data_IF_192897914886
#
_entry.id   IF_192897914886
#
_cell.length_a   1.000
_cell.length_b   1.000
_cell.length_c   1.000
_cell.angle_alpha   90.00
_cell.angle_beta   90.00
_cell.angle_gamma   90.00
#
_symmetry.space_group_name_H-M   'P 1'
#
loop_
_entity.id
_entity.type
_entity.pdbx_description
1 polymer ?
#
# COMPACT_ATOMS: atom_id res chain seq x y z
N UNK A 1 -11.41 34.83 10.54
CA UNK A 1 -10.14 35.17 10.38
C UNK A 1 -9.67 33.56 11.53
N UNK A 2 -9.82 33.64 12.70
CA UNK A 2 -9.90 32.70 13.29
C UNK A 2 -9.97 30.93 12.78
N UNK A 3 -11.31 30.88 12.47
CA UNK A 3 -11.81 30.30 11.88
C UNK A 3 -11.33 29.42 10.76
N UNK A 4 -11.11 30.47 10.07
CA UNK A 4 -10.16 30.14 8.59
C UNK A 4 -8.90 29.20 8.66
N UNK A 5 -8.14 30.29 9.61
CA UNK A 5 -7.08 29.57 10.30
C UNK A 5 -6.86 28.13 10.83
N UNK A 6 -7.84 27.76 11.55
CA UNK A 6 -7.89 26.81 12.48
C UNK A 6 -8.43 25.56 11.15
N UNK A 7 -9.08 25.79 10.05
CA UNK A 7 -9.77 25.24 9.07
C UNK A 7 -8.46 24.62 8.25
N UNK A 8 -7.67 25.66 7.55
CA UNK A 8 -6.34 25.60 7.58
C UNK A 8 -5.44 24.77 8.59
N UNK A 9 -5.21 24.31 9.39
CA UNK A 9 -4.44 23.55 10.32
C UNK A 9 -5.28 22.14 9.92
N UNK A 10 -6.60 22.25 10.23
CA UNK A 10 -6.52 21.03 10.06
C UNK A 10 -6.72 19.90 8.96
N UNK A 11 -7.17 21.04 7.43
CA UNK A 11 -6.72 20.31 6.42
C UNK A 11 -5.10 20.05 6.53
N UNK A 12 -4.00 20.66 6.87
CA UNK A 12 -2.81 20.47 6.98
C UNK A 12 -2.59 18.58 7.54
N UNK A 13 -3.15 18.63 8.65
CA UNK A 13 -3.08 17.62 9.65
C UNK A 13 -3.78 16.35 8.57
N UNK A 14 -5.18 16.69 8.69
CA UNK A 14 -5.87 15.85 7.71
C UNK A 14 -5.44 15.21 6.15
N UNK A 15 -4.16 16.39 5.50
CA UNK A 15 -3.31 15.63 4.31
C UNK A 15 -2.28 14.45 5.24
N UNK A 16 -1.46 15.27 5.91
CA UNK A 16 -0.69 14.15 6.49
C UNK A 16 -1.11 12.62 6.73
N UNK A 17 -2.34 12.55 7.53
CA UNK A 17 -3.09 11.47 8.01
C UNK A 17 -3.45 10.67 6.60
N UNK A 18 -3.96 10.99 5.60
CA UNK A 18 -4.38 10.63 4.30
C UNK A 18 -2.97 10.13 3.85
N UNK A 19 -1.65 11.00 3.90
CA UNK A 19 -0.44 10.72 2.97
C UNK A 19 -0.06 9.05 3.92
N UNK A 20 -0.48 9.07 5.13
CA UNK A 20 -0.01 7.66 5.67
C UNK A 20 -0.79 6.56 5.49
N UNK A 21 -1.90 6.97 5.53
CA UNK A 21 -2.86 6.15 5.14
C UNK A 21 -2.92 5.16 3.66
N UNK A 22 -2.84 6.11 2.95
CA UNK A 22 -2.08 5.67 1.42
C UNK A 22 -1.04 4.78 1.05
N UNK A 23 -0.20 5.40 2.13
CA UNK A 23 1.05 4.82 2.12
C UNK A 23 1.21 3.31 2.70
N UNK A 24 0.26 3.50 4.19
CA UNK A 24 -0.22 2.04 4.08
C UNK A 24 -0.93 1.00 3.00
N UNK A 25 -1.35 1.17 2.09
CA UNK A 25 -2.52 0.54 1.20
C UNK A 25 -1.22 0.47 0.18
N UNK A 26 -0.52 0.82 -0.61
CA UNK A 26 0.69 0.71 -0.98
C UNK A 26 1.56 -0.09 -0.57
N UNK A 27 1.80 -0.15 0.91
CA UNK A 27 2.51 -1.08 1.49
C UNK A 27 2.08 -2.94 1.54
N UNK A 28 0.47 -2.74 0.89
CA UNK A 28 -0.06 -3.89 1.14
C UNK A 28 0.00 -4.53 0.18
N UNK A 29 0.57 -3.86 -1.17
CA UNK A 29 0.56 -4.20 -2.50
C UNK A 29 1.99 -4.96 -2.23
N UNK A 30 2.82 -5.09 -1.54
CA UNK A 30 4.59 -5.86 -1.81
C UNK A 30 5.14 -4.75 -1.53
N UNK A 31 5.02 -3.57 -1.60
CA UNK A 31 5.82 -2.41 -1.13
C UNK A 31 6.73 -2.48 0.16
N UNK A 32 8.33 -1.81 0.32
CA UNK A 32 8.83 -1.91 1.34
C UNK A 32 8.25 -0.57 1.66
N UNK A 33 8.71 0.01 3.21
CA UNK A 33 7.80 1.15 3.90
C UNK A 33 8.47 2.53 3.04
N UNK A 34 9.54 2.49 3.06
CA UNK A 34 10.64 3.45 2.49
C UNK A 34 9.86 3.75 0.70
N UNK A 35 9.72 2.80 0.27
CA UNK A 35 9.34 2.96 -0.95
C UNK A 35 7.93 3.42 -1.27
N UNK A 36 6.88 2.54 -0.62
CA UNK A 36 6.00 3.24 -0.51
C UNK A 36 5.69 4.79 -0.34
N UNK A 37 6.38 5.13 0.92
CA UNK A 37 6.35 6.66 1.35
C UNK A 37 7.14 7.42 0.40
N UNK A 38 7.83 7.11 0.02
CA UNK A 38 8.31 7.66 -1.37
C UNK A 38 7.66 7.96 -2.47
N UNK A 39 6.57 7.05 -2.82
CA UNK A 39 6.01 6.69 -3.96
C UNK A 39 4.69 7.91 -3.51
N UNK A 40 4.16 7.70 -2.67
CA UNK A 40 2.62 8.43 -2.12
C UNK A 40 3.28 9.76 -1.76
N UNK A 41 4.24 10.39 -1.23
CA UNK A 41 4.71 11.77 -1.12
C UNK A 41 5.40 11.95 -3.04
N UNK A 42 5.56 11.72 -3.87
CA UNK A 42 6.11 11.80 -5.04
C UNK A 42 4.89 12.12 -5.99
N UNK A 43 3.25 10.91 -5.39
CA UNK A 43 2.18 11.43 -6.27
C UNK A 43 1.38 12.93 -5.47
N UNK A 44 1.32 12.83 -4.20
CA UNK A 44 0.81 13.83 -3.82
C UNK A 44 1.40 14.96 -3.98
N UNK A 45 2.43 15.03 -4.38
CA UNK A 45 3.02 16.72 -4.93
C UNK A 45 3.74 16.64 -6.29
N UNK A 46 2.67 15.69 -7.09
CA UNK A 46 3.12 15.57 -8.44
C UNK A 46 4.72 16.11 -9.12
N UNK A 47 5.92 15.42 -8.42
CA UNK A 47 7.05 15.58 -8.36
C UNK A 47 7.95 14.71 -9.48
N UNK A 48 6.76 13.77 -10.22
CA UNK A 48 7.06 12.81 -10.88
C UNK A 48 8.09 12.23 -10.35
N UNK A 49 8.36 10.78 -11.67
CA UNK A 49 8.93 9.30 -10.74
C UNK A 49 10.35 9.03 -11.83
N UNK A 50 11.08 8.55 -11.32
CA UNK A 50 12.36 8.26 -12.42
C UNK A 50 11.80 6.96 -12.35
N UNK A 51 12.54 6.37 -13.90
CA UNK A 51 11.69 5.16 -14.93
C UNK A 51 11.85 3.83 -13.78
N UNK A 52 12.26 4.01 -13.24
CA UNK A 52 12.42 2.89 -12.33
C UNK A 52 11.58 3.35 -11.37
N UNK A 53 11.53 4.00 -10.98
CA UNK A 53 10.30 3.90 -9.86
C UNK A 53 9.02 4.15 -10.22
N UNK A 54 8.83 4.36 -11.60
CA UNK A 54 7.49 4.35 -12.25
C UNK A 54 6.96 3.26 -12.51
N UNK A 55 7.85 2.48 -12.95
CA UNK A 55 7.84 0.39 -13.23
C UNK A 55 7.17 0.08 -12.06
N UNK A 56 7.92 0.54 -11.29
CA UNK A 56 6.92 -0.44 -9.64
C UNK A 56 5.60 0.13 -9.53
N UNK A 57 5.35 1.28 -9.81
CA UNK A 57 3.62 1.62 -9.60
C UNK A 57 2.89 1.05 -10.88
N UNK A 58 3.54 0.88 -11.79
CA UNK A 58 2.58 0.16 -13.03
C UNK A 58 2.77 -0.85 -13.41
N UNK A 59 3.24 -1.92 -12.63
CA UNK A 59 3.60 -3.29 -12.92
C UNK A 59 2.03 -3.77 -12.27
N UNK A 60 1.70 -3.21 -11.20
CA UNK A 60 0.12 -4.27 -10.92
C UNK A 60 -0.51 -3.11 -11.08
N UNK A 61 -2.14 -4.02 -11.40
CA UNK A 61 -3.28 -2.85 -11.75
C UNK A 61 -3.69 -2.08 -10.42
N UNK A 62 -3.97 -2.81 -9.49
CA UNK A 62 -4.16 -2.30 -7.99
C UNK A 62 -3.03 -0.95 -7.70
N UNK A 63 -1.98 -0.83 -7.96
CA UNK A 63 -1.16 0.18 -7.48
C UNK A 63 -1.29 1.16 -8.62
N UNK A 64 -1.74 0.86 -9.85
CA UNK A 64 -1.66 2.35 -10.88
C UNK A 64 -3.39 2.97 -10.49
N UNK A 65 -4.41 1.40 -10.06
CA UNK A 65 -5.40 3.07 -9.56
C UNK A 65 -5.23 3.24 -8.07
N UNK A 66 -4.48 3.04 -7.08
CA UNK A 66 -4.10 3.73 -5.71
C UNK A 66 -3.44 5.03 -6.57
N UNK A 67 -2.26 4.83 -7.50
CA UNK A 67 -1.89 5.93 -8.00
C UNK A 67 -2.68 7.15 -8.30
N UNK A 68 -3.68 6.70 -9.42
CA UNK A 68 -4.58 7.42 -10.21
C UNK A 68 -5.12 8.23 -8.93
N UNK A 69 -5.77 7.63 -8.05
CA UNK A 69 -6.99 8.36 -6.90
C UNK A 69 -5.57 9.05 -6.15
N UNK A 70 -4.71 8.96 -5.70
CA UNK A 70 -3.55 9.40 -4.94
C UNK A 70 -3.30 10.82 -5.66
N UNK A 71 -2.79 10.78 -6.64
CA UNK A 71 -2.33 12.02 -7.61
C UNK A 71 -4.06 12.71 -8.17
N UNK A 72 -4.95 12.22 -8.40
CA UNK A 72 -5.99 13.28 -7.75
C UNK A 72 -6.52 14.04 -6.64
N UNK A 73 -6.38 13.24 -5.80
CA UNK A 73 -6.40 13.82 -4.25
C UNK A 73 -5.68 14.63 -4.03
N UNK A 74 -3.94 14.70 -4.61
CA UNK A 74 -2.99 15.33 -3.71
C UNK A 74 -3.46 16.59 -4.83
N UNK A 75 -3.90 16.69 -6.16
CA UNK A 75 -3.60 17.86 -6.96
C UNK A 75 -5.28 18.73 -6.54
N UNK A 76 -6.25 17.78 -6.15
CA UNK A 76 -7.66 18.45 -5.25
C UNK A 76 -7.51 19.10 -3.83
N UNK A 77 -6.59 19.04 -3.39
CA UNK A 77 -6.37 18.74 -2.20
C UNK A 77 -4.92 20.55 -2.18
N UNK A 78 -4.08 20.53 -3.22
CA UNK A 78 -3.38 21.60 -3.46
C UNK A 78 -3.85 22.33 -3.51
N UNK A 79 -4.81 22.56 -4.46
CA UNK A 79 -5.57 23.58 -4.74
C UNK A 79 -6.70 24.33 -3.65
N UNK A 80 -6.92 22.82 -2.84
CA UNK A 80 -7.58 23.77 -1.84
C UNK A 80 -7.02 24.56 -0.68
N UNK A 81 -5.51 23.81 -0.22
CA UNK A 81 -4.82 24.48 0.59
C UNK A 81 -4.46 25.69 -0.07
N UNK A 82 -4.18 25.56 -1.25
CA UNK A 82 -3.84 27.41 -1.93
C UNK A 82 -4.91 28.58 -1.61
N UNK A 83 -6.03 27.85 -2.14
CA UNK A 83 -7.48 28.29 -1.69
C UNK A 83 -7.89 28.76 -0.54
N UNK A 84 -7.55 28.01 0.31
CA UNK A 84 -7.24 28.89 1.82
C UNK A 84 -6.51 29.34 2.63
N UNK A 85 -5.47 29.32 2.04
CA UNK A 85 -4.23 30.03 2.30
C UNK A 85 -4.78 31.56 1.98
N UNK A 86 -5.11 31.61 1.25
CA UNK A 86 -5.42 32.86 0.04
C UNK A 86 -6.91 33.73 1.14
N UNK A 87 -7.39 32.65 1.70
CA UNK A 87 -8.57 33.06 2.37
C UNK A 87 -8.19 33.71 3.56
N UNK A 88 -7.30 32.75 4.33
CA UNK A 88 -6.42 33.07 5.25
C UNK A 88 -5.94 34.32 5.34
N UNK A 89 -5.05 35.11 4.17
CA UNK A 89 -4.45 36.27 4.08
C UNK A 89 -5.68 37.06 4.01
N UNK A 90 -6.64 36.81 2.72
CA UNK A 90 -8.04 38.43 2.30
C UNK A 90 -8.67 38.71 3.72
N UNK A 91 -8.29 37.82 4.94
CA UNK A 91 -9.68 38.16 5.81
C UNK A 91 -8.46 38.66 7.45
N UNK A 92 -7.17 38.53 6.53
CA UNK A 92 -6.28 39.90 7.44
C UNK A 92 -6.53 41.04 7.79
N UNK A 93 -7.33 41.66 8.49
CA UNK A 93 -7.24 43.03 8.96
C UNK A 93 -6.13 43.88 9.84
N UNK A 94 -5.78 44.90 9.65
CA UNK A 94 -4.68 45.27 10.39
C UNK A 94 -4.87 45.61 11.94
N UNK A 95 -5.85 45.52 12.39
CA UNK A 95 -6.66 45.92 13.86
C UNK A 95 -6.64 44.46 14.63
N UNK A 96 -6.19 43.16 13.59
CA UNK A 96 -5.95 41.85 14.38
C UNK A 96 -4.62 41.58 14.29
N UNK A 97 -3.90 42.34 14.40
CA UNK A 97 -2.23 41.88 14.69
C UNK A 97 -2.44 40.96 16.07
N UNK A 98 -2.54 41.72 16.64
CA UNK A 98 -2.69 41.05 17.85
C UNK A 98 -3.18 39.22 18.20
N UNK A 99 -4.40 39.44 17.47
CA UNK A 99 -4.85 37.95 17.18
C UNK A 99 -3.78 37.04 16.54
N UNK A 100 -3.27 37.37 15.14
CA UNK A 100 -1.97 36.72 14.87
C UNK A 100 -1.01 36.14 15.62
N UNK A 101 -0.85 37.26 16.30
CA UNK A 101 0.41 36.97 17.38
C UNK A 101 0.35 35.22 18.43
N UNK A 102 -1.56 35.72 18.71
CA UNK A 102 -1.35 34.34 20.02
C UNK A 102 -1.87 33.05 19.00
N UNK A 103 -2.52 33.48 17.93
CA UNK A 103 -3.14 32.04 16.82
C UNK A 103 -1.50 31.55 16.14
N UNK A 104 -0.74 31.95 15.84
CA UNK A 104 0.26 31.85 15.10
C UNK A 104 1.33 30.59 16.16
N UNK A 105 1.61 30.93 17.59
CA UNK A 105 2.28 30.15 18.34
C UNK A 105 1.45 28.82 18.72
N UNK A 106 -0.22 29.14 18.70
CA UNK A 106 -1.03 27.69 19.09
C UNK A 106 -1.56 27.04 18.17
N UNK A 107 -1.19 27.33 16.90
CA UNK A 107 -1.37 26.43 15.67
C UNK A 107 -0.06 25.39 15.55
N UNK A 108 1.25 26.06 15.60
CA UNK A 108 2.44 26.00 15.94
C UNK A 108 2.93 24.48 17.32
N UNK A 109 2.03 24.82 17.90
CA UNK A 109 1.63 23.67 19.19
C UNK A 109 0.81 22.87 18.91
N UNK A 110 0.10 23.47 18.09
CA UNK A 110 -1.42 21.77 17.50
C UNK A 110 -0.37 21.08 16.71
N UNK A 111 0.25 21.67 15.54
CA UNK A 111 1.27 20.60 14.72
C UNK A 111 2.25 19.99 15.52
N UNK A 112 3.17 20.58 16.24
CA UNK A 112 4.35 19.82 17.20
C UNK A 112 3.77 19.32 17.90
N UNK A 113 2.23 18.93 18.84
CA UNK A 113 1.51 17.80 19.28
C UNK A 113 1.32 16.94 18.60
N UNK A 114 0.58 16.90 17.41
CA UNK A 114 0.65 16.39 16.53
C UNK A 114 1.79 15.38 16.31
N UNK A 115 2.98 15.98 15.76
CA UNK A 115 3.94 15.39 15.49
C UNK A 115 4.92 14.53 16.64
N UNK A 116 4.66 15.18 17.49
CA UNK A 116 4.89 14.40 18.91
C UNK A 116 3.90 13.12 19.24
N UNK A 117 2.66 13.32 18.65
CA UNK A 117 1.76 11.98 18.68
C UNK A 117 2.04 10.96 17.74
N UNK A 118 2.21 11.43 16.92
CA UNK A 118 3.15 10.43 15.66
C UNK A 118 4.08 9.69 15.44
N UNK A 119 4.83 10.16 16.65
CA UNK A 119 6.31 9.53 16.55
C UNK A 119 6.19 8.89 17.86
N UNK A 120 5.44 8.65 18.80
CA UNK A 120 4.81 7.39 19.32
C UNK A 120 4.71 6.03 19.16
N UNK A 121 5.97 5.41 19.18
CA UNK A 121 5.69 3.78 18.83
C UNK A 121 4.04 3.64 18.96
N UNK A 122 3.74 3.26 20.12
CA UNK A 122 2.47 2.93 20.17
C UNK A 122 0.83 3.07 19.56
N UNK A 123 1.20 4.31 19.16
CA UNK A 123 0.20 4.91 18.48
C UNK A 123 0.19 4.71 17.08
N UNK A 124 1.15 4.88 16.52
CA UNK A 124 2.07 4.66 15.67
C UNK A 124 1.26 2.98 14.84
N UNK A 125 1.74 2.25 16.10
CA UNK A 125 1.45 0.54 15.78
C UNK A 125 -0.06 0.59 15.52
N UNK A 126 -0.79 1.07 17.03
CA UNK A 126 -2.24 0.73 16.62
C UNK A 126 -2.79 1.26 15.73
N UNK A 127 -2.97 2.32 15.00
CA UNK A 127 -3.31 2.54 13.90
C UNK A 127 -2.65 2.55 12.66
N UNK A 128 -1.23 1.82 12.74
CA UNK A 128 -1.30 1.31 11.34
C UNK A 128 -1.96 -0.16 11.02
N UNK A 129 -1.97 -0.93 12.30
CA UNK A 129 -2.34 -2.39 12.54
C UNK A 129 -4.17 -1.98 12.01
N UNK A 130 -4.63 -1.16 12.76
CA UNK A 130 -6.02 -0.71 12.27
C UNK A 130 -6.41 -0.08 11.11
N UNK A 131 -5.58 0.20 10.40
CA UNK A 131 -6.16 0.69 8.86
C UNK A 131 -4.91 -0.43 8.21
N UNK A 132 -4.55 -1.04 8.60
CA UNK A 132 -4.08 -2.63 7.79
C UNK A 132 -5.07 -3.44 7.72
N UNK A 133 -5.86 -3.82 8.63
CA UNK A 133 -7.11 -4.75 8.77
C UNK A 133 -8.05 -3.95 7.74
N UNK A 134 -8.32 -2.52 8.05
CA UNK A 134 -9.20 -2.20 7.06
C UNK A 134 -9.37 -2.27 5.75
N UNK A 135 -7.75 -1.52 5.30
CA UNK A 135 -7.76 -1.89 4.32
C UNK A 135 -7.52 -2.62 3.39
N UNK A 136 -6.86 -3.75 4.48
CA UNK A 136 -6.95 -5.52 3.67
C UNK A 136 -8.49 -5.45 3.43
N UNK A 137 -9.61 -5.80 4.44
CA UNK A 137 -10.65 -6.15 3.80
C UNK A 137 -11.37 -5.36 2.92
N UNK A 138 -10.79 -4.35 2.45
CA UNK A 138 -11.32 -3.35 1.34
C UNK A 138 -10.54 -4.29 -0.10
N UNK A 139 -9.91 -3.72 -0.11
CA UNK A 139 -8.84 -4.06 -0.94
C UNK A 139 -8.84 -5.72 -1.69
N UNK A 140 -9.06 -6.56 -0.80
CA UNK A 140 -8.84 -7.73 -0.99
C UNK A 140 -9.85 -9.24 -0.48
N UNK A 141 -11.11 -8.45 0.19
CA UNK A 141 -12.36 -8.90 0.24
C UNK A 141 -11.97 -9.79 2.03
N UNK A 142 -13.33 -10.02 2.75
CA UNK A 142 -13.42 -11.10 3.69
C UNK A 142 -12.68 -12.83 3.55
N UNK A 143 -12.00 -13.33 3.83
CA UNK A 143 -11.55 -14.64 4.16
C UNK A 143 -10.72 -15.19 2.30
N UNK A 144 -10.50 -14.71 2.16
CA UNK A 144 -9.39 -15.04 0.77
C UNK A 144 -7.72 -14.58 0.84
N UNK A 145 -7.36 -15.58 0.06
CA UNK A 145 -5.99 -15.73 0.28
C UNK A 145 -5.81 -14.44 -1.08
N UNK A 146 -5.09 -14.17 -0.79
CA UNK A 146 -4.14 -12.97 -1.57
C UNK A 146 -3.45 -13.39 -2.48
N UNK A 147 -2.95 -13.52 -4.08
CA UNK A 147 -2.09 -13.47 -4.94
C UNK A 147 -1.51 -12.25 -5.32
N UNK A 148 -0.80 -11.85 -5.08
CA UNK A 148 -0.28 -10.66 -5.83
C UNK A 148 0.85 -11.24 -6.59
N UNK A 149 0.88 -10.81 -7.92
CA UNK A 149 1.87 -11.12 -9.00
C UNK A 149 3.07 -10.32 -8.97
N UNK A 150 4.19 -10.54 -8.53
CA UNK A 150 5.42 -9.74 -8.47
C UNK A 150 5.98 -9.84 -9.95
N UNK A 151 6.37 -11.08 -10.86
CA UNK A 151 6.70 -10.99 -12.06
C UNK A 151 6.71 -12.02 -13.09
N UNK A 152 6.24 -11.71 -14.12
CA UNK A 152 6.01 -12.47 -15.42
C UNK A 152 7.28 -13.17 -15.86
N UNK A 153 7.51 -14.51 -16.40
CA UNK A 153 8.63 -15.30 -17.44
C UNK A 153 7.62 -15.58 -18.25
N UNK A 154 7.28 -15.23 -18.95
CA UNK A 154 6.41 -16.37 -20.31
C UNK A 154 5.39 -17.01 -20.25
N UNK A 155 5.16 -18.62 -19.29
CA UNK A 155 3.85 -19.06 -18.86
C UNK A 155 3.56 -18.67 -17.34
N UNK A 156 5.02 -18.87 -16.93
CA UNK A 156 5.35 -18.68 -15.45
C UNK A 156 5.30 -17.34 -14.85
N UNK A 157 4.59 -17.18 -13.59
CA UNK A 157 4.97 -16.10 -12.84
C UNK A 157 5.00 -16.32 -11.14
N UNK A 158 6.15 -15.35 -10.86
CA UNK A 158 6.21 -15.39 -9.47
C UNK A 158 5.12 -14.85 -8.30
N UNK A 159 4.83 -15.01 -7.23
CA UNK A 159 3.78 -14.65 -6.88
C UNK A 159 3.85 -14.47 -5.30
N UNK A 160 3.71 -13.63 -4.53
CA UNK A 160 3.46 -13.38 -3.44
C UNK A 160 2.24 -13.59 -2.98
N UNK A 161 2.04 -14.41 -2.07
CA UNK A 161 0.82 -15.02 -1.48
C UNK A 161 0.61 -15.02 0.40
N UNK A 162 0.02 -14.34 0.41
CA UNK A 162 -0.71 -14.31 1.99
C UNK A 162 -2.04 -15.09 2.60
N UNK A 163 -1.42 -16.40 2.92
CA UNK A 163 -2.05 -17.20 3.20
C UNK A 163 -3.45 -16.69 4.91
N UNK A 164 -4.71 -16.41 4.57
CA UNK A 164 -5.51 -16.45 5.04
C UNK A 164 -6.27 -17.34 5.59
N UNK A 165 -5.96 -18.26 4.61
CA UNK A 165 -6.42 -19.92 5.11
C UNK A 165 -5.44 -20.75 3.99
N UNK A 166 -4.86 -21.81 5.14
CA UNK A 166 -4.27 -22.91 4.43
C UNK A 166 -5.20 -23.96 3.62
N UNK A 167 -4.64 -24.05 2.15
CA UNK A 167 -5.52 -24.84 1.34
C UNK A 167 -5.55 -26.04 1.76
N UNK A 168 -6.84 -26.87 1.53
CA UNK A 168 -6.92 -28.24 2.11
C UNK A 168 -6.20 -29.36 2.00
N UNK A 169 -5.71 -29.11 0.93
CA UNK A 169 -4.34 -30.07 0.41
C UNK A 169 -3.10 -29.69 0.98
N UNK A 170 -2.47 -28.78 1.69
CA UNK A 170 -1.68 -27.75 1.98
C UNK A 170 -1.08 -28.39 4.00
N UNK A 171 -2.89 -28.48 4.54
CA UNK A 171 -3.45 -28.42 5.90
C UNK A 171 -2.49 -29.55 6.27
N UNK A 172 -1.79 -29.35 7.21
CA UNK A 172 -0.89 -29.94 8.16
C UNK A 172 0.09 -31.23 7.61
N UNK A 173 0.50 -31.34 6.40
CA UNK A 173 0.96 -31.69 5.23
C UNK A 173 2.37 -30.57 5.08
N UNK A 174 3.41 -31.40 4.83
CA UNK A 174 4.54 -31.25 4.64
C UNK A 174 4.33 -30.64 3.04
N UNK A 175 5.47 -29.50 2.42
CA UNK A 175 5.55 -29.31 0.87
C UNK A 175 5.71 -30.58 0.09
N UNK A 176 6.81 -31.59 0.64
CA UNK A 176 6.86 -32.63 -0.32
C UNK A 176 5.77 -33.86 -0.20
N UNK A 177 5.28 -33.91 0.91
CA UNK A 177 3.72 -34.81 0.69
C UNK A 177 2.54 -34.10 0.28
N UNK A 178 2.31 -32.74 0.00
CA UNK A 178 1.50 -31.70 -0.32
C UNK A 178 0.53 -32.10 -1.89
N UNK A 179 1.87 -32.76 -2.70
CA UNK A 179 1.73 -32.90 -3.94
C UNK A 179 1.41 -31.42 -5.06
N UNK A 180 2.10 -30.50 -4.23
CA UNK A 180 2.00 -29.18 -4.86
C UNK A 180 2.92 -28.77 -5.97
N UNK A 181 3.71 -30.02 -5.89
CA UNK A 181 5.39 -29.57 -6.76
C UNK A 181 4.94 -30.69 -8.16
N UNK A 182 4.56 -32.28 -7.66
CA UNK A 182 4.44 -33.05 -8.37
C UNK A 182 3.08 -32.85 -9.55
N UNK A 183 2.07 -32.62 -8.41
CA UNK A 183 0.70 -32.34 -9.46
C UNK A 183 0.19 -31.19 -9.85
N UNK A 184 0.65 -30.29 -9.00
CA UNK A 184 0.41 -28.58 -9.54
C UNK A 184 1.28 -28.04 -10.17
N UNK A 185 2.42 -28.58 -10.03
CA UNK A 185 4.04 -28.16 -11.11
C UNK A 185 3.79 -26.36 -10.11
N UNK A 186 3.53 -26.33 -8.64
CA UNK A 186 4.03 -24.74 -8.31
C UNK A 186 4.78 -25.28 -7.54
N UNK A 187 5.91 -24.00 -7.12
CA UNK A 187 7.04 -24.63 -6.37
C UNK A 187 7.08 -23.16 -5.41
N UNK A 188 7.00 -23.33 -4.05
CA UNK A 188 7.39 -22.42 -3.18
C UNK A 188 8.35 -22.19 -2.89
N UNK A 189 8.95 -21.13 -2.77
CA UNK A 189 10.31 -20.88 -2.85
C UNK A 189 10.70 -20.18 -1.47
N UNK A 190 9.88 -19.89 -0.92
CA UNK A 190 10.03 -18.83 0.66
C UNK A 190 8.60 -19.01 1.64
N UNK A 191 9.32 -18.78 2.64
CA UNK A 191 7.84 -18.51 3.78
C UNK A 191 8.61 -17.71 4.27
N UNK A 192 7.44 -16.84 5.03
CA UNK A 192 7.57 -15.79 5.90
C UNK A 192 6.60 -15.72 7.02
N UNK A 193 6.86 -16.41 8.04
CA UNK A 193 5.96 -16.09 9.39
C UNK A 193 5.49 -14.61 9.61
N UNK A 194 4.52 -14.71 10.26
CA UNK A 194 3.43 -13.53 10.52
C UNK A 194 5.01 -12.30 11.94
N UNK A 195 5.47 -13.71 12.43
CA UNK A 195 6.83 -12.87 13.49
C UNK A 195 7.95 -13.88 13.34
N UNK A 196 8.88 -12.88 12.27
CA UNK A 196 10.39 -13.77 12.15
C UNK A 196 10.50 -13.40 10.77
N UNK A 197 11.66 -14.03 10.06
CA UNK A 197 12.58 -13.58 9.23
C UNK A 197 11.98 -14.16 7.83
N UNK A 198 12.07 -13.89 6.72
CA UNK A 198 11.69 -14.76 5.59
C UNK A 198 12.66 -15.91 5.33
N UNK A 199 12.10 -17.29 5.06
CA UNK A 199 12.98 -18.65 5.48
C UNK A 199 12.83 -18.93 3.72
N UNK A 200 13.79 -19.89 3.22
CA UNK A 200 14.11 -20.61 1.99
C UNK A 200 12.75 -21.68 2.43
N UNK A 201 11.82 -22.02 1.71
CA UNK A 201 11.22 -23.60 1.56
C UNK A 201 11.84 -24.58 1.50
N UNK A 202 11.60 -25.83 2.33
CA UNK A 202 12.00 -27.02 1.71
C UNK A 202 11.24 -27.92 1.50
N UNK A 203 11.21 -29.27 1.99
CA UNK A 203 10.26 -30.43 1.65
C UNK A 203 9.49 -30.50 3.04
N UNK A 204 10.20 -30.09 3.89
CA UNK A 204 9.61 -30.55 5.24
C UNK A 204 8.99 -29.34 5.70
N UNK A 205 8.90 -28.14 4.95
CA UNK A 205 8.28 -27.05 4.98
C UNK A 205 6.78 -26.98 5.60
N UNK A 206 5.94 -26.68 6.40
CA UNK A 206 4.82 -26.67 6.59
C UNK A 206 4.23 -25.62 6.78
N UNK A 207 3.03 -25.40 5.87
CA UNK A 207 2.13 -23.67 5.81
C UNK A 207 1.44 -23.71 7.25
N UNK A 208 1.66 -22.60 7.59
CA UNK A 208 0.49 -21.53 8.79
C UNK A 208 -0.59 -20.88 8.20
N UNK A 209 -1.51 -20.67 8.86
CA UNK A 209 -2.38 -19.75 8.23
C UNK A 209 -1.50 -18.13 8.80
N UNK A 210 -1.61 -16.90 7.85
CA UNK A 210 -0.75 -15.98 8.16
C UNK A 210 0.90 -15.34 7.86
N UNK A 211 1.20 -16.59 7.04
CA UNK A 211 2.19 -16.68 6.29
C UNK A 211 1.94 -16.26 5.06
N UNK A 212 3.09 -15.60 4.75
CA UNK A 212 3.18 -14.74 3.24
C UNK A 212 4.68 -15.57 2.82
N UNK A 213 3.72 -16.16 1.68
CA UNK A 213 4.68 -17.37 0.46
C UNK A 213 4.91 -16.66 -1.20
N UNK A 214 6.13 -17.03 -1.01
CA UNK A 214 6.59 -16.96 -2.37
C UNK A 214 6.58 -18.19 -2.98
N UNK A 215 5.71 -18.39 -4.31
CA UNK A 215 4.93 -19.40 -5.10
C UNK A 215 5.45 -18.73 -6.31
N UNK A 216 5.94 -19.89 -7.69
CA UNK A 216 6.47 -19.76 -8.84
C UNK A 216 5.91 -21.11 -9.62
N UNK A 217 5.26 -20.35 -10.69
CA UNK A 217 3.93 -21.63 -11.23
C UNK A 217 3.41 -20.69 -12.18
N UNK A 218 2.61 -21.42 -12.70
CA UNK A 218 1.56 -20.76 -13.81
C UNK A 218 0.18 -20.22 -13.35
N UNK A 219 0.26 -19.34 -13.43
CA UNK A 219 -1.20 -18.13 -13.24
C UNK A 219 -1.89 -18.55 -12.99
N UNK A 220 -3.46 -19.51 -13.80
CA UNK A 220 -3.97 -20.14 -13.61
C UNK A 220 -4.19 -21.30 -12.38
N UNK A 221 -2.94 -22.10 -12.46
CA UNK A 221 -2.81 -23.37 -11.25
C UNK A 221 -2.20 -22.60 -9.82
N UNK A 222 -1.82 -21.45 -10.04
CA UNK A 222 -1.93 -20.24 -8.72
C UNK A 222 -3.19 -19.79 -8.15
N UNK A 223 -4.22 -19.50 -9.35
CA UNK A 223 -5.20 -19.33 -8.74
C UNK A 223 -6.10 -20.05 -8.33
N UNK A 224 -6.13 -21.49 -8.81
CA UNK A 224 -6.82 -22.85 -8.49
C UNK A 224 -6.21 -22.99 -7.23
N UNK A 225 -5.49 -23.34 -7.22
CA UNK A 225 -4.99 -23.64 -5.83
C UNK A 225 -5.09 -22.98 -4.72
N UNK A 226 -4.83 -21.83 -4.29
CA UNK A 226 -5.03 -20.62 -3.55
C UNK A 226 -6.31 -20.08 -3.12
N UNK A 227 -7.34 -20.57 -4.22
CA UNK A 227 -8.53 -19.63 -4.40
C UNK A 227 -8.73 -18.11 -4.13
N UNK A 228 -7.43 -17.58 -4.46
CA UNK A 228 -7.11 -16.21 -4.46
C UNK A 228 -7.88 -15.34 -5.11
N UNK A 229 -8.96 -14.33 -4.66
CA UNK A 229 -9.70 -12.76 -5.52
C UNK A 229 -8.21 -12.30 -6.50
N UNK A 230 -8.33 -13.07 -7.14
CA UNK A 230 -7.25 -12.30 -8.13
C UNK A 230 -7.13 -10.81 -8.50
N UNK A 231 -5.86 -10.31 -8.62
CA UNK A 231 -5.80 -8.74 -8.37
C UNK A 231 -5.85 -7.84 -9.63
N UNK A 232 -5.50 -8.93 -10.36
CA UNK A 232 -4.75 -9.23 -11.64
C UNK A 232 -5.39 -8.64 -13.11
N UNK A 233 -5.08 -8.20 -13.76
CA UNK A 233 -4.78 -7.93 -14.73
C UNK A 233 -6.28 -8.62 -16.20
N UNK A 234 -6.62 -7.59 -16.94
CA UNK A 234 -7.51 -8.01 -17.83
C UNK A 234 -6.99 -8.20 -19.01
N UNK A 235 -6.50 -9.07 -19.55
CA UNK A 235 -5.45 -9.46 -20.74
C UNK A 235 -5.63 -8.55 -21.79
N UNK A 236 -6.42 -7.27 -21.93
CA UNK A 236 -6.70 -6.62 -23.00
C UNK A 236 -5.56 -5.69 -23.82
N UNK A 237 -4.61 -5.35 -22.54
CA UNK A 237 -3.56 -4.58 -22.88
C UNK A 237 -2.18 -5.27 -22.60
N UNK A 238 -1.47 -6.52 -23.33
CA UNK A 238 -0.47 -6.81 -23.78
C UNK A 238 -0.03 -5.78 -24.99
N UNK A 239 0.77 -5.28 -24.78
CA UNK A 239 2.13 -4.44 -25.61
C UNK A 239 2.14 -5.65 -26.39
N UNK A 240 1.84 -5.70 -28.14
CA UNK A 240 2.39 -6.86 -28.74
C UNK A 240 3.50 -6.20 -29.25
N UNK A 241 4.94 -6.69 -28.97
CA UNK A 241 6.41 -6.29 -29.17
C UNK A 241 6.70 -6.99 -30.50
N UNK A 242 6.03 -6.23 -31.81
CA UNK A 242 6.60 -7.14 -32.99
C UNK A 242 8.15 -6.70 -32.99
N UNK A 243 8.53 -8.30 -32.94
CA UNK A 243 9.88 -8.25 -33.25
C UNK A 243 10.30 -8.10 -35.17
N UNK A 244 10.31 -6.81 -35.26
CA UNK A 244 11.07 -6.71 -36.54
C UNK A 244 12.39 -7.25 -36.70
N UNK A 245 12.18 -8.16 -37.73
CA UNK A 245 13.76 -8.91 -38.21
C UNK A 245 14.49 -7.65 -38.83
#
# INVERSE_FOLDING_TARGET
MIGSAIIFVLLIIFYIVIADIITIFFRLTGMTEERARFQVISLLTNSGFTTQESEAVVTLKIRRRLAKATMLFGYAFTVTILSTMVNVFMTMSDSELSAVLVLLPALFLILVGFYFLRRSPFLKSKFDTWIETIGYRIMFGKDKNQVILVEEYGSMVVAHIYLHTVPRMLQNTTLANSGIMSDHKLMVMMVKPPEGDAMQANGNTILQPKDTIMVLGKRKTIRDVFESADLTQDNSDSPVYVHNK
#
